data_IF_360019916304
#
_entry.id   IF_360019916304
#
_cell.length_a   1.000
_cell.length_b   1.000
_cell.length_c   1.000
_cell.angle_alpha   90.00
_cell.angle_beta   90.00
_cell.angle_gamma   90.00
#
_symmetry.space_group_name_H-M   'P 1'
#
loop_
_entity.id
_entity.type
_entity.pdbx_description
1 polymer ?
#
# COMPACT_ATOMS: atom_id res chain seq x y z
N UNK A 1 0.81 -12.70 -7.35
CA UNK A 1 1.05 -11.43 -6.33
C UNK A 1 0.77 -11.17 -5.57
N UNK A 2 1.27 -10.54 -4.44
CA UNK A 2 0.89 -10.49 -2.86
C UNK A 2 1.01 -9.42 -2.49
N UNK A 3 0.09 -8.59 -1.94
CA UNK A 3 -0.37 -7.02 -1.32
C UNK A 3 0.91 -7.48 0.09
N UNK A 4 1.66 -6.39 -0.06
CA UNK A 4 2.77 -6.05 0.97
C UNK A 4 1.87 -6.20 2.78
N UNK A 5 1.21 -5.47 3.08
CA UNK A 5 -0.53 -5.45 3.70
C UNK A 5 -0.94 -6.28 3.57
N UNK A 6 -1.36 -7.36 5.18
CA UNK A 6 -2.38 -8.14 5.20
C UNK A 6 -3.72 -7.67 5.15
N UNK A 7 -3.85 -6.63 5.86
CA UNK A 7 -4.68 -5.46 5.91
C UNK A 7 -4.78 -4.05 5.28
N UNK A 8 -5.13 -3.93 4.32
CA UNK A 8 -5.40 -2.41 3.91
C UNK A 8 -5.61 -1.22 5.07
N UNK A 9 -4.85 -0.38 4.66
CA UNK A 9 -4.75 0.89 5.33
C UNK A 9 -6.29 1.10 5.71
N UNK A 10 -7.11 1.16 6.38
CA UNK A 10 -8.47 1.87 6.26
C UNK A 10 -8.53 3.20 6.73
N UNK A 11 -9.08 4.85 5.89
CA UNK A 11 -8.80 5.65 6.65
C UNK A 11 -10.96 6.11 6.23
N UNK A 12 -10.99 6.66 6.93
CA UNK A 12 -12.56 7.94 6.85
C UNK A 12 -12.44 9.55 7.27
N UNK A 13 -13.28 10.08 6.23
CA UNK A 13 -13.01 11.41 6.73
C UNK A 13 -14.90 11.59 6.98
N UNK A 14 -14.87 12.41 8.12
CA UNK A 14 -16.77 12.89 8.28
C UNK A 14 -16.69 14.27 7.58
N UNK A 15 -17.82 15.10 8.20
CA UNK A 15 -17.93 16.37 7.78
C UNK A 15 -16.85 17.91 8.12
N UNK A 16 -15.72 16.98 9.22
CA UNK A 16 -15.04 18.13 9.80
C UNK A 16 -14.01 18.52 8.82
N UNK A 17 -13.61 19.02 8.58
CA UNK A 17 -12.44 20.04 7.29
C UNK A 17 -11.57 19.03 7.74
N UNK A 18 -10.77 18.27 6.69
CA UNK A 18 -9.60 17.59 6.80
C UNK A 18 -8.89 16.59 7.73
N UNK A 19 -9.88 16.29 8.85
CA UNK A 19 -9.84 15.49 9.89
C UNK A 19 -10.02 14.11 9.37
N UNK A 20 -8.95 13.10 8.86
CA UNK A 20 -8.88 12.14 8.42
C UNK A 20 -8.57 10.75 9.86
N UNK A 21 -9.67 10.03 10.00
CA UNK A 21 -8.99 9.08 11.10
C UNK A 21 -8.33 8.00 10.12
N UNK A 22 -6.93 7.62 10.35
CA UNK A 22 -6.52 6.38 10.21
C UNK A 22 -6.15 5.49 10.66
N UNK A 23 -6.83 3.75 10.07
CA UNK A 23 -6.48 2.99 10.65
C UNK A 23 -5.73 2.16 10.11
N UNK A 24 -4.90 1.45 11.13
CA UNK A 24 -3.90 0.26 10.83
C UNK A 24 -4.42 -1.24 11.33
N UNK A 25 -3.38 -2.19 11.64
CA UNK A 25 -3.60 -3.12 12.05
C UNK A 25 -3.49 -3.17 13.41
N UNK A 26 -3.29 -2.41 14.27
CA UNK A 26 -3.01 -2.30 15.43
C UNK A 26 -3.62 -1.08 16.43
N UNK A 27 -4.12 -0.17 15.21
CA UNK A 27 -4.55 0.90 15.87
C UNK A 27 -5.15 2.20 15.06
N UNK A 28 -4.94 3.52 15.65
CA UNK A 28 -5.72 4.62 14.82
C UNK A 28 -4.87 5.90 15.33
N UNK A 29 -4.99 6.11 14.03
CA UNK A 29 -4.47 8.19 14.45
C UNK A 29 -5.17 9.40 13.72
N UNK A 30 -5.35 10.53 13.95
CA UNK A 30 -6.07 11.21 13.12
C UNK A 30 -4.71 12.14 12.23
N UNK A 31 -5.32 12.32 11.11
CA UNK A 31 -4.00 12.93 9.65
C UNK A 31 -4.92 14.34 9.89
N UNK A 32 -4.63 15.06 9.83
CA UNK A 32 -5.15 16.83 9.33
C UNK A 32 -4.21 17.56 8.56
N UNK A 33 -4.83 18.52 7.83
CA UNK A 33 -4.25 19.72 7.59
C UNK A 33 -3.91 21.02 7.98
N UNK A 34 -2.37 21.77 8.03
CA UNK A 34 -1.90 22.61 7.99
C UNK A 34 -3.22 23.69 8.38
N UNK A 35 -3.54 24.86 9.34
CA UNK A 35 -3.89 26.16 9.23
C UNK A 35 -3.85 27.12 8.05
N UNK A 36 -3.12 26.97 7.47
CA UNK A 36 -2.44 27.78 6.04
C UNK A 36 -3.50 26.87 4.93
N UNK A 37 -4.12 25.89 4.89
CA UNK A 37 -4.45 24.98 4.43
C UNK A 37 -6.43 24.78 4.38
N UNK A 38 -6.56 25.36 5.79
CA UNK A 38 -7.96 25.35 6.89
C UNK A 38 -8.12 24.32 7.16
N UNK A 39 -7.45 23.36 8.07
CA UNK A 39 -7.20 22.55 9.28
C UNK A 39 -7.10 22.93 10.33
N UNK A 40 -6.51 21.94 11.44
CA UNK A 40 -6.42 22.35 12.56
C UNK A 40 -5.11 22.18 12.92
N UNK A 41 -4.08 21.20 12.55
CA UNK A 41 -3.03 20.44 12.77
C UNK A 41 -2.97 19.52 13.55
N UNK A 42 -3.95 18.89 13.87
CA UNK A 42 -4.66 17.24 14.79
C UNK A 42 -3.59 16.50 14.89
N UNK A 43 -2.76 16.33 13.77
CA UNK A 43 -2.16 15.23 13.13
C UNK A 43 -1.16 15.46 11.69
N UNK A 44 -0.40 14.18 11.81
CA UNK A 44 0.52 14.61 10.87
C UNK A 44 -0.38 14.60 9.50
N UNK A 45 0.04 15.73 8.03
CA UNK A 45 -0.84 15.94 7.07
C UNK A 45 0.01 14.81 5.90
N UNK A 46 -0.33 14.69 4.44
CA UNK A 46 -0.53 13.41 3.52
C UNK A 46 1.12 13.95 3.96
N UNK A 47 1.81 14.89 3.35
CA UNK A 47 3.05 14.83 2.73
C UNK A 47 4.24 14.72 4.25
N UNK A 48 3.66 14.68 5.32
CA UNK A 48 4.87 14.55 6.47
C UNK A 48 4.32 12.80 6.91
N UNK A 49 3.36 12.50 6.33
CA UNK A 49 3.18 10.64 6.73
C UNK A 49 4.03 10.10 5.52
N UNK A 50 4.04 10.81 4.40
CA UNK A 50 4.87 10.22 3.46
C UNK A 50 6.42 10.46 3.48
N UNK A 51 6.58 11.62 4.25
CA UNK A 51 8.27 11.54 4.57
C UNK A 51 8.26 10.88 6.01
N UNK A 52 7.57 10.46 6.46
CA UNK A 52 7.81 9.52 7.88
C UNK A 52 7.89 8.67 7.42
N UNK A 53 7.43 7.94 6.34
CA UNK A 53 7.62 6.47 5.83
C UNK A 53 8.80 6.02 5.26
N UNK A 54 9.07 7.47 4.43
CA UNK A 54 10.70 7.38 4.18
C UNK A 54 11.86 7.15 4.97
N UNK A 55 11.48 8.42 5.54
CA UNK A 55 12.48 8.35 7.66
C UNK A 55 12.85 6.93 8.01
N UNK A 56 11.37 6.16 8.59
CA UNK A 56 11.49 5.36 9.01
C UNK A 56 11.49 3.95 8.10
N UNK A 57 11.93 4.20 7.14
CA UNK A 57 12.51 2.97 6.67
C UNK A 57 13.31 2.85 6.43
N UNK A 58 14.87 4.09 6.31
CA UNK A 58 15.50 4.36 6.03
C UNK A 58 16.16 3.77 7.71
N UNK A 59 15.75 4.44 8.52
CA UNK A 59 16.38 4.38 9.94
C UNK A 59 15.91 2.59 10.33
N UNK A 60 15.04 2.08 9.99
CA UNK A 60 15.09 0.82 10.17
C UNK A 60 16.41 -0.21 9.60
N UNK A 61 16.39 -0.08 8.14
CA UNK A 61 17.40 -0.73 6.83
C UNK A 61 18.96 -0.33 7.59
N UNK A 62 19.33 0.56 7.85
CA UNK A 62 20.82 1.05 8.40
C UNK A 62 20.68 0.07 10.11
N UNK A 63 19.56 0.09 10.96
CA UNK A 63 19.40 -0.05 12.32
C UNK A 63 19.90 -1.41 11.77
N UNK A 64 19.30 -2.37 11.00
CA UNK A 64 19.23 -4.09 10.69
C UNK A 64 20.67 -4.38 10.33
N UNK A 65 21.61 -3.20 9.46
CA UNK A 65 22.44 -3.57 9.12
C UNK A 65 23.79 -3.40 9.84
N UNK A 66 23.63 -2.21 11.00
CA UNK A 66 24.64 -1.59 11.84
C UNK A 66 24.67 -3.22 12.42
N UNK A 67 23.60 -3.90 13.57
CA UNK A 67 23.36 -4.28 14.36
C UNK A 67 23.69 -6.14 13.73
N UNK A 68 23.61 -6.69 12.60
CA UNK A 68 24.39 -7.48 11.36
C UNK A 68 25.81 -7.59 11.43
N UNK A 69 26.21 -6.14 11.29
CA UNK A 69 27.63 -6.28 11.28
C UNK A 69 28.53 -5.80 12.42
N UNK A 70 27.35 -6.00 14.04
CA UNK A 70 27.53 -5.77 15.40
C UNK A 70 29.31 -4.27 15.86
N UNK A 71 28.00 -3.37 14.41
CA UNK A 71 28.72 -1.70 15.24
C UNK A 71 27.83 -1.42 16.04
N UNK A 72 28.90 -0.57 16.60
CA UNK A 72 28.23 0.40 18.02
C UNK A 72 28.05 2.33 17.25
N UNK A 73 26.85 1.75 16.68
CA UNK A 73 26.37 3.17 16.68
C UNK A 73 24.45 3.43 17.16
N UNK A 74 25.14 3.91 18.33
CA UNK A 74 23.84 4.36 19.31
C UNK A 74 22.55 4.93 18.82
N UNK A 75 23.02 6.17 17.97
CA UNK A 75 21.93 6.77 17.11
C UNK A 75 22.38 7.36 16.10
N UNK A 76 20.99 7.58 15.38
CA UNK A 76 21.05 8.12 14.02
C UNK A 76 19.85 8.87 13.77
N UNK A 77 19.93 9.70 13.38
CA UNK A 77 18.69 10.85 12.75
C UNK A 77 18.84 11.28 11.29
N UNK A 78 17.66 11.15 11.20
CA UNK A 78 16.93 11.35 9.91
C UNK A 78 16.39 12.15 8.93
N UNK A 79 16.90 13.52 8.53
CA UNK A 79 15.72 14.02 8.16
C UNK A 79 15.25 14.13 6.58
N UNK A 80 14.10 14.18 6.32
CA UNK A 80 14.00 14.05 5.24
C UNK A 80 12.35 15.09 4.70
N UNK A 81 12.54 15.43 3.39
CA UNK A 81 12.09 16.58 3.33
C UNK A 81 11.84 16.57 1.76
N UNK A 82 10.57 17.37 0.63
CA UNK A 82 10.37 17.70 -0.66
C UNK A 82 10.29 18.79 -1.19
N UNK A 83 10.64 18.79 -1.92
CA UNK A 83 9.88 20.07 -2.66
C UNK A 83 10.00 19.54 -4.55
N UNK A 84 9.06 19.98 -5.16
CA UNK A 84 8.30 20.37 -6.46
C UNK A 84 9.00 21.54 -7.41
N UNK A 85 9.06 21.02 -8.65
CA UNK A 85 9.75 21.75 -9.40
C UNK A 85 8.47 21.29 -11.00
N UNK A 86 8.21 22.61 -11.49
CA UNK A 86 7.58 22.62 -12.72
C UNK A 86 8.72 23.32 -13.79
N UNK A 87 9.16 22.52 -14.63
CA UNK A 87 10.33 22.92 -15.57
C UNK A 87 9.66 21.99 -16.90
N UNK A 88 9.22 23.02 -18.01
CA UNK A 88 8.77 22.86 -19.12
C UNK A 88 7.70 21.99 -19.00
N UNK A 89 6.27 22.21 -18.40
CA UNK A 89 5.50 21.10 -18.32
C UNK A 89 5.31 20.12 -17.48
N UNK A 90 6.86 19.53 -17.17
CA UNK A 90 7.17 18.57 -16.27
C UNK A 90 7.49 18.78 -15.12
N UNK A 91 6.15 18.03 -14.07
CA UNK A 91 6.50 18.27 -12.54
C UNK A 91 7.77 17.11 -12.15
N UNK A 92 8.58 17.39 -11.52
CA UNK A 92 9.72 16.89 -11.06
C UNK A 92 9.68 16.63 -9.23
N UNK A 93 9.45 15.88 -8.81
CA UNK A 93 9.69 15.40 -6.79
C UNK A 93 10.53 15.28 -6.84
N UNK A 94 11.70 15.68 -5.74
CA UNK A 94 13.14 15.95 -5.47
C UNK A 94 12.38 14.84 -3.88
N UNK A 95 13.56 14.53 -3.59
CA UNK A 95 12.97 13.83 -1.91
C UNK A 95 14.58 14.17 -1.39
N UNK A 96 15.07 14.83 -0.77
CA UNK A 96 16.29 15.10 0.20
C UNK A 96 16.05 14.26 0.95
N UNK A 97 17.30 13.42 1.67
CA UNK A 97 17.65 12.65 3.29
C UNK A 97 18.62 12.78 3.77
N UNK A 98 19.02 13.73 4.76
CA UNK A 98 19.87 13.69 5.62
C UNK A 98 20.40 12.91 6.59
N UNK A 99 21.56 12.13 6.76
CA UNK A 99 21.68 11.37 7.46
C UNK A 99 23.06 11.63 8.63
N UNK A 100 22.59 12.04 9.86
CA UNK A 100 23.48 12.61 10.54
C UNK A 100 23.42 11.47 12.03
N UNK A 101 25.13 11.27 12.05
CA UNK A 101 26.07 10.34 12.69
C UNK A 101 26.57 11.53 14.03
N UNK A 102 26.57 10.51 15.18
CA UNK A 102 27.98 10.71 16.04
C UNK A 102 29.04 10.91 15.62
N UNK A 103 30.20 12.29 15.87
CA UNK A 103 31.41 12.07 15.36
C UNK A 103 32.21 10.86 15.14
N UNK A 104 31.78 10.31 16.61
CA UNK A 104 32.41 8.66 16.91
C UNK A 104 32.30 8.02 15.70
N UNK A 105 31.18 7.75 14.87
CA UNK A 105 31.16 6.95 13.39
C UNK A 105 32.08 7.48 12.65
N UNK A 106 33.24 6.17 12.29
CA UNK A 106 34.02 6.31 11.36
C UNK A 106 33.55 6.37 10.05
N UNK A 107 34.56 6.96 8.72
CA UNK A 107 33.79 7.91 7.47
C UNK A 107 33.45 6.93 6.93
N UNK A 108 34.43 5.81 6.97
CA UNK A 108 34.35 4.47 5.71
C UNK A 108 33.12 3.87 6.41
N UNK A 109 32.80 3.81 7.19
CA UNK A 109 31.25 3.07 7.86
C UNK A 109 29.84 4.15 7.91
N UNK A 110 30.37 5.55 7.68
CA UNK A 110 29.22 6.52 7.11
C UNK A 110 29.04 6.44 5.93
N UNK A 111 30.22 6.06 4.72
CA UNK A 111 29.83 6.21 3.34
C UNK A 111 29.10 4.70 3.02
N UNK A 112 29.24 3.72 3.91
CA UNK A 112 28.51 2.31 3.31
C UNK A 112 27.15 2.37 3.98
N UNK A 113 27.07 3.23 5.17
CA UNK A 113 25.19 3.39 5.71
C UNK A 113 24.99 4.35 4.50
N UNK A 114 25.33 5.42 3.99
CA UNK A 114 24.41 5.91 2.96
C UNK A 114 24.53 5.15 1.46
N UNK A 115 25.37 4.47 1.10
CA UNK A 115 25.05 3.10 0.39
C UNK A 115 23.94 2.03 0.68
N UNK A 116 24.10 1.55 2.05
CA UNK A 116 22.85 1.36 2.13
C UNK A 116 21.61 1.93 2.60
N UNK A 117 21.12 2.59 3.03
CA UNK A 117 20.12 4.21 3.07
C UNK A 117 19.65 3.62 1.48
N UNK A 118 20.26 3.91 0.11
CA UNK A 118 19.86 4.08 -0.97
C UNK A 118 18.91 2.58 -1.75
N UNK A 119 19.12 1.57 -0.62
CA UNK A 119 18.76 0.66 -0.60
C UNK A 119 17.32 0.05 0.25
N UNK A 120 16.61 1.19 0.99
CA UNK A 120 15.36 1.15 1.72
C UNK A 120 14.62 0.98 0.56
N UNK A 121 13.50 -0.21 1.28
CA UNK A 121 12.30 -0.97 0.40
C UNK A 121 10.80 0.36 -0.33
N UNK A 122 10.91 1.72 0.96
CA UNK A 122 10.09 2.74 0.68
C UNK A 122 11.18 3.36 -1.06
N UNK A 123 12.14 3.80 -0.57
CA UNK A 123 12.69 4.69 -1.51
C UNK A 123 12.83 3.78 -3.40
N UNK A 124 12.91 2.56 -3.02
CA UNK A 124 12.43 1.55 -4.24
C UNK A 124 11.00 2.07 -4.77
N UNK A 125 10.24 1.93 -4.07
CA UNK A 125 9.23 1.93 -4.49
C UNK A 125 8.90 3.27 -5.05
N UNK A 126 9.72 4.66 -4.98
CA UNK A 126 9.38 5.99 -5.30
C UNK A 126 10.22 5.98 -6.41
N UNK A 127 11.31 5.40 -6.49
CA UNK A 127 11.74 5.04 -7.93
C UNK A 127 11.92 4.51 -8.89
N UNK A 128 10.43 3.93 -8.34
CA UNK A 128 9.84 2.46 -9.85
C UNK A 128 8.93 3.59 -10.36
N UNK A 129 7.96 2.82 -11.28
CA UNK A 129 6.76 3.35 -12.18
C UNK A 129 5.57 3.13 -10.94
N UNK A 130 5.25 3.60 -10.10
CA UNK A 130 3.84 3.81 -9.58
C UNK A 130 2.61 3.80 -10.50
N UNK A 131 1.63 2.71 -10.16
CA UNK A 131 0.33 2.80 -11.14
C UNK A 131 -0.61 2.83 -9.55
N UNK A 132 -1.25 3.98 -9.81
CA UNK A 132 -2.38 4.52 -9.03
C UNK A 132 -3.31 3.62 -10.11
N UNK A 133 -4.24 3.34 -9.05
CA UNK A 133 -5.31 2.55 -9.62
C UNK A 133 -6.68 2.77 -8.92
N UNK A 134 -7.92 3.66 -9.07
CA UNK A 134 -9.16 4.22 -8.06
C UNK A 134 -10.34 3.41 -8.48
N UNK A 135 -11.23 2.74 -8.09
CA UNK A 135 -12.16 1.97 -7.79
C UNK A 135 -13.27 2.28 -6.58
N UNK A 136 -14.60 3.22 -7.25
CA UNK A 136 -15.38 3.62 -6.35
C UNK A 136 -16.48 2.00 -6.43
N UNK A 137 -16.64 2.10 -5.02
CA UNK A 137 -17.54 0.91 -4.30
C UNK A 137 -18.61 1.99 -4.26
N UNK A 138 -20.06 1.60 -4.19
CA UNK A 138 -21.29 2.41 -3.30
C UNK A 138 -21.11 1.67 -2.01
N UNK A 139 -21.87 2.41 -0.91
CA UNK A 139 -22.03 2.53 0.63
C UNK A 139 -23.21 1.54 0.83
N UNK A 140 -23.93 0.52 1.07
CA UNK A 140 -24.92 -0.30 0.80
C UNK A 140 -24.72 -1.66 0.96
N UNK A 141 -26.17 -1.94 1.62
CA UNK A 141 -25.67 -3.63 1.78
C UNK A 141 -25.05 -4.62 1.19
N UNK A 142 -24.30 -5.34 1.64
CA UNK A 142 -23.39 -6.31 1.02
C UNK A 142 -23.37 -6.61 0.46
N UNK A 143 -23.73 -6.07 -1.80
CA UNK A 143 -24.32 -6.41 -2.76
C UNK A 143 -23.67 -8.21 -3.18
N UNK A 144 -23.84 -9.01 -2.55
CA UNK A 144 -23.22 -10.94 -2.82
C UNK A 144 -23.36 -10.97 -4.53
N UNK A 145 -23.11 -10.81 -5.19
CA UNK A 145 -23.60 -10.97 -7.01
C UNK A 145 -23.49 -12.30 -7.36
N UNK A 146 -24.10 -13.07 -7.58
CA UNK A 146 -24.18 -14.59 -7.89
C UNK A 146 -23.77 -14.72 -9.49
N UNK A 147 -22.70 -15.48 -9.72
CA UNK A 147 -22.75 -16.10 -11.19
C UNK A 147 -22.87 -17.50 -11.26
N UNK A 148 -23.52 -18.15 -11.40
CA UNK A 148 -23.77 -19.36 -11.45
C UNK A 148 -24.19 -20.01 -12.84
N UNK A 149 -23.60 -21.45 -12.77
CA UNK A 149 -24.35 -22.77 -14.00
C UNK A 149 -25.44 -23.63 -13.18
N UNK A 150 -25.56 -24.58 -13.93
CA UNK A 150 -25.87 -26.13 -13.07
C UNK A 150 -25.09 -26.42 -11.93
N UNK A 151 -23.78 -26.36 -12.48
CA UNK A 151 -22.72 -27.32 -11.74
C UNK A 151 -22.44 -25.96 -10.81
N UNK A 152 -21.95 -25.02 -10.59
CA UNK A 152 -20.95 -24.60 -9.45
C UNK A 152 -21.93 -22.68 -9.49
N UNK A 153 -22.27 -22.16 -8.79
CA UNK A 153 -21.91 -20.71 -8.58
C UNK A 153 -20.92 -20.08 -7.33
N UNK A 154 -20.52 -19.23 -7.97
CA UNK A 154 -19.54 -18.34 -7.69
C UNK A 154 -20.37 -17.50 -6.88
N UNK A 155 -20.18 -16.98 -5.50
CA UNK A 155 -20.40 -15.48 -4.68
C UNK A 155 -19.45 -14.33 -5.09
N UNK A 156 -19.86 -13.16 -5.84
CA UNK A 156 -18.50 -12.37 -5.63
C UNK A 156 -19.09 -10.87 -4.75
N UNK A 157 -18.10 -10.75 -3.77
CA UNK A 157 -18.36 -9.96 -2.71
C UNK A 157 -17.62 -8.51 -3.12
N UNK A 158 -18.17 -7.81 -3.71
CA UNK A 158 -17.12 -6.25 -4.46
C UNK A 158 -16.61 -5.62 -3.27
N UNK A 159 -17.41 -5.25 -2.26
CA UNK A 159 -16.45 -4.28 -0.83
C UNK A 159 -15.28 -5.38 -0.53
N UNK A 160 -15.19 -6.94 -0.48
CA UNK A 160 -13.98 -7.31 0.03
C UNK A 160 -13.05 -7.75 -0.84
N UNK A 161 -13.47 -6.89 -2.66
CA UNK A 161 -12.48 -7.24 -3.16
C UNK A 161 -10.94 -6.18 -3.48
N UNK A 162 -10.18 -6.88 -2.64
CA UNK A 162 -8.43 -5.95 -2.97
C UNK A 162 -8.15 -6.07 -3.74
N UNK A 163 -8.22 -5.92 -5.56
CA UNK A 163 -7.77 -6.28 -6.48
C UNK A 163 -6.36 -7.42 -6.62
N UNK A 164 -6.30 -8.03 -6.02
CA UNK A 164 -5.50 -9.26 -6.47
C UNK A 164 -4.83 -9.16 -7.43
N UNK A 165 -5.89 -9.33 -8.46
CA UNK A 165 -5.53 -10.36 -10.07
C UNK A 165 -5.37 -11.15 -9.85
N UNK A 166 -5.58 -12.09 -8.90
CA UNK A 166 -5.34 -13.61 -9.14
C UNK A 166 -5.98 -14.29 -9.81
N UNK A 167 -7.48 -13.85 -10.05
CA UNK A 167 -8.34 -14.09 -9.87
C UNK A 167 -7.92 -14.33 -11.53
N UNK A 168 -8.03 -13.53 -12.59
CA UNK A 168 -8.12 -13.48 -14.17
C UNK A 168 -6.96 -13.66 -14.78
N UNK A 169 -5.79 -13.33 -13.58
CA UNK A 169 -4.27 -13.93 -14.43
C UNK A 169 -4.30 -15.23 -14.28
N UNK A 170 -4.53 -15.73 -13.23
CA UNK A 170 -4.80 -17.39 -13.23
C UNK A 170 -5.75 -18.30 -13.97
N UNK A 171 -6.71 -17.50 -13.79
CA UNK A 171 -7.97 -18.29 -14.57
C UNK A 171 -9.02 -17.14 -15.82
N UNK A 172 -7.90 -16.90 -16.89
CA UNK A 172 -8.48 -15.64 -17.36
C UNK A 172 -10.01 -16.46 -18.46
N UNK A 173 -9.90 -17.36 -18.81
CA UNK A 173 -11.25 -17.99 -19.41
C UNK A 173 -12.39 -18.43 -18.21
N UNK A 174 -12.49 -17.84 -16.88
CA UNK A 174 -13.66 -17.64 -16.30
C UNK A 174 -13.91 -16.44 -15.16
N UNK A 175 -12.55 -15.50 -15.58
CA UNK A 175 -12.74 -14.17 -14.86
C UNK A 175 -11.85 -12.83 -15.78
N UNK A 176 -13.32 -12.25 -16.29
CA UNK A 176 -13.01 -11.59 -17.49
C UNK A 176 -13.03 -9.89 -17.07
N UNK A 177 -12.19 -8.97 -16.25
CA UNK A 177 -12.86 -7.86 -15.43
C UNK A 177 -13.40 -7.08 -16.61
N UNK A 178 -13.15 -6.82 -18.08
CA UNK A 178 -13.40 -5.65 -18.59
C UNK A 178 -14.91 -6.10 -19.05
N UNK A 179 -15.56 -7.33 -18.69
CA UNK A 179 -16.77 -7.72 -19.25
C UNK A 179 -17.94 -7.42 -18.44
N UNK A 180 -18.92 -6.59 -18.37
CA UNK A 180 -20.59 -6.67 -17.71
C UNK A 180 -20.65 -7.85 -16.52
N UNK A 181 -20.59 -9.50 -17.32
CA UNK A 181 -20.61 -10.55 -16.87
C UNK A 181 -19.10 -10.81 -16.78
N UNK A 182 -18.50 -10.11 -15.54
CA UNK A 182 -17.32 -10.50 -15.73
C UNK A 182 -16.83 -11.90 -15.26
N UNK A 183 -17.48 -12.71 -14.37
CA UNK A 183 -17.33 -14.47 -14.16
C UNK A 183 -18.38 -15.25 -14.61
N UNK A 184 -17.43 -16.27 -15.95
CA UNK A 184 -18.37 -16.79 -16.75
C UNK A 184 -17.72 -18.36 -15.66
N UNK A 185 -18.73 -18.78 -15.17
CA UNK A 185 -18.98 -20.76 -14.69
C UNK A 185 -18.08 -21.68 -16.04
N UNK A 186 -18.79 -21.35 -16.86
CA UNK A 186 -18.48 -22.10 -17.78
C UNK A 186 -17.55 -22.10 -18.28
N UNK A 187 -16.58 -21.14 -18.01
CA UNK A 187 -14.75 -21.00 -18.59
C UNK A 187 -13.85 -22.14 -17.90
N UNK A 188 -14.20 -22.65 -17.19
CA UNK A 188 -13.78 -23.86 -16.49
C UNK A 188 -14.14 -24.72 -15.66
N UNK A 189 -13.47 -26.05 -16.00
CA UNK A 189 -14.24 -27.46 -14.81
C UNK A 189 -14.26 -26.52 -13.54
N UNK A 190 -15.56 -27.00 -12.65
CA UNK A 190 -15.99 -26.31 -11.47
C UNK A 190 -14.56 -26.70 -10.37
N UNK A 191 -14.04 -27.74 -10.23
CA UNK A 191 -12.80 -27.74 -9.57
C UNK A 191 -11.78 -27.23 -9.65
N UNK A 192 -11.56 -26.74 -11.05
CA UNK A 192 -10.68 -25.67 -11.39
C UNK A 192 -11.32 -24.26 -10.90
N UNK A 193 -12.15 -23.94 -11.15
CA UNK A 193 -12.90 -22.54 -10.32
C UNK A 193 -12.94 -22.46 -9.02
N UNK A 194 -13.26 -23.90 -8.43
CA UNK A 194 -13.10 -23.56 -6.62
C UNK A 194 -12.00 -23.67 -6.53
N UNK A 195 -10.53 -24.64 -6.72
CA UNK A 195 -9.20 -24.15 -6.18
C UNK A 195 -9.15 -22.69 -6.52
N UNK A 196 -9.42 -22.06 -7.69
CA UNK A 196 -9.08 -20.30 -7.92
C UNK A 196 -10.04 -20.00 -6.98
N UNK A 197 -10.62 -19.59 -6.72
CA UNK A 197 -12.08 -19.19 -5.49
C UNK A 197 -11.07 -19.21 -4.21
N UNK A 198 -10.66 -19.91 -3.99
CA UNK A 198 -10.21 -20.43 -2.26
C UNK A 198 -8.36 -19.85 -2.49
N UNK A 199 -8.23 -19.44 -3.45
CA UNK A 199 -6.90 -18.39 -3.78
C UNK A 199 -6.94 -16.95 -3.67
N UNK A 200 -8.46 -16.48 -3.85
CA UNK A 200 -8.69 -15.31 -3.33
C UNK A 200 -8.20 -14.57 -1.91
N UNK A 201 -7.20 -13.69 -1.93
CA UNK A 201 -6.59 -13.35 -0.55
C UNK A 201 -7.54 -12.61 0.01
N UNK A 202 -8.32 -11.80 -0.31
CA UNK A 202 -9.35 -11.03 0.64
C UNK A 202 -10.74 -11.43 0.38
N UNK A 203 -10.96 -13.35 0.41
CA UNK A 203 -12.33 -13.72 0.49
C UNK A 203 -13.78 -13.33 -0.22
N UNK A 204 -13.22 -12.26 -1.66
CA UNK A 204 -14.28 -11.50 -2.03
C UNK A 204 -15.11 -12.51 -3.03
N UNK A 205 -14.19 -13.39 -3.37
CA UNK A 205 -14.86 -14.49 -3.74
C UNK A 205 -15.12 -15.99 -3.12
N UNK A 206 -16.24 -16.69 -3.18
CA UNK A 206 -16.66 -17.60 -2.54
C UNK A 206 -17.77 -18.40 -3.19
N UNK A 207 -17.52 -19.68 -3.21
CA UNK A 207 -18.52 -20.82 -3.65
C UNK A 207 -19.63 -20.99 -2.63
N UNK A 208 -20.91 -20.96 -3.19
CA UNK A 208 -22.37 -21.12 -2.52
C UNK A 208 -22.12 -22.43 -2.29
N UNK A 209 -22.46 -22.91 -0.78
CA UNK A 209 -22.27 -23.83 -0.19
C UNK A 209 -24.20 -24.49 -0.70
N UNK A 210 -24.05 -25.65 -1.23
CA UNK A 210 -25.68 -26.44 -1.19
C UNK A 210 -25.89 -26.64 0.37
#
# INVERSE_FOLDING_TARGET
MKYKLDKPIHATIGKEKYQCTIEWRNGKFISDEPPSNGGLDLGPDPHTLLMSSVASCILATLRMYIDRKNWDIPVIVVNVNLYQENAEGKLTTTIDRDIIFSDSVPDEQKIRLQEIASHCPISKILENDIKLRTFIFKTGETKTIKYGNEDITVLWKPEFCQHSTRCWKQLPQVFKPSQKKWIDPNGAPPERIHEQVLRCPSGALEIKKE
#
